data_IF_544551223134
#
_entry.id   IF_544551223134
#
_cell.length_a   1.000
_cell.length_b   1.000
_cell.length_c   1.000
_cell.angle_alpha   90.00
_cell.angle_beta   90.00
_cell.angle_gamma   90.00
#
_symmetry.space_group_name_H-M   'P 1'
#
loop_
_entity.id
_entity.type
_entity.pdbx_description
1 polymer ?
#
# COMPACT_ATOMS: atom_id res chain seq x y z
N UNK A 1 -53.83 4.96 -35.89
CA UNK A 1 -54.92 5.36 -34.75
C UNK A 1 -53.99 4.90 -33.77
N UNK A 2 -54.14 5.88 -32.91
CA UNK A 2 -53.05 5.47 -31.42
C UNK A 2 -51.84 4.83 -31.44
N UNK A 3 -50.78 5.69 -31.33
CA UNK A 3 -50.52 6.52 -29.69
C UNK A 3 -50.83 5.57 -28.68
N UNK A 4 -49.31 4.89 -28.34
CA UNK A 4 -49.13 4.56 -26.66
C UNK A 4 -47.91 3.88 -27.28
N UNK A 5 -46.96 3.79 -26.37
CA UNK A 5 -46.60 4.68 -25.34
C UNK A 5 -44.81 5.18 -25.51
N UNK A 6 -44.48 6.11 -24.77
CA UNK A 6 -42.88 7.01 -24.78
C UNK A 6 -42.47 6.67 -23.44
N UNK A 7 -41.12 6.40 -23.61
CA UNK A 7 -40.07 6.84 -22.80
C UNK A 7 -39.44 6.22 -21.18
N UNK A 8 -38.39 6.10 -20.74
CA UNK A 8 -37.81 5.54 -19.93
C UNK A 8 -37.13 4.00 -20.20
N UNK A 9 -35.73 3.50 -19.57
CA UNK A 9 -35.28 4.72 -18.75
C UNK A 9 -33.72 4.47 -19.20
N UNK A 10 -33.24 5.88 -19.55
CA UNK A 10 -31.66 5.68 -19.53
C UNK A 10 -31.34 5.58 -18.26
N UNK A 11 -31.00 4.66 -17.65
CA UNK A 11 -30.14 4.84 -16.21
C UNK A 11 -28.84 5.33 -16.31
N UNK A 12 -28.58 6.44 -16.35
CA UNK A 12 -27.65 6.96 -16.21
C UNK A 12 -27.09 6.85 -14.38
N UNK A 13 -26.22 5.89 -15.02
CA UNK A 13 -25.06 5.14 -13.73
C UNK A 13 -24.52 6.47 -13.14
N UNK A 14 -24.91 7.19 -12.71
CA UNK A 14 -23.89 8.46 -11.64
C UNK A 14 -22.78 7.79 -10.86
N UNK A 15 -22.29 7.04 -11.31
CA UNK A 15 -20.63 6.91 -10.45
C UNK A 15 -20.62 8.29 -10.21
N UNK A 16 -21.17 8.38 -8.67
CA UNK A 16 -20.52 9.26 -7.89
C UNK A 16 -19.16 9.11 -7.27
N UNK A 17 -18.15 9.47 -8.37
CA UNK A 17 -17.14 9.31 -8.05
C UNK A 17 -16.27 9.95 -6.73
N UNK A 18 -16.58 9.26 -5.66
CA UNK A 18 -16.42 10.31 -4.41
C UNK A 18 -14.73 10.49 -4.37
N UNK A 19 -14.49 12.00 -4.72
CA UNK A 19 -13.88 12.58 -4.30
C UNK A 19 -13.34 12.78 -3.18
N UNK A 20 -12.15 12.06 -2.89
CA UNK A 20 -11.41 12.13 -1.56
C UNK A 20 -10.48 13.66 -1.59
N UNK A 21 -10.73 14.42 -0.64
CA UNK A 21 -10.37 15.46 -0.37
C UNK A 21 -8.33 15.14 0.22
N UNK A 22 -7.72 15.35 -0.87
CA UNK A 22 -6.61 14.82 0.02
C UNK A 22 -5.66 16.41 0.19
N UNK A 23 -4.38 15.98 1.34
CA UNK A 23 -3.71 17.11 1.58
C UNK A 23 -3.08 17.50 0.69
N UNK A 24 -2.73 19.24 0.59
CA UNK A 24 -1.33 19.47 -0.19
C UNK A 24 -0.13 18.23 0.16
N UNK A 25 0.71 18.06 -1.26
CA UNK A 25 1.90 17.61 -0.99
C UNK A 25 2.81 18.65 -0.06
N UNK A 26 3.19 18.08 1.34
CA UNK A 26 3.78 18.75 2.11
C UNK A 26 5.29 17.64 2.55
N UNK A 27 6.38 17.51 2.34
CA UNK A 27 7.29 17.39 2.64
C UNK A 27 8.46 17.69 3.53
N UNK A 28 8.25 18.98 4.04
CA UNK A 28 8.96 19.64 4.81
C UNK A 28 9.33 18.85 6.35
N UNK A 29 8.66 17.98 6.29
CA UNK A 29 9.10 17.46 7.93
C UNK A 29 8.78 16.04 8.05
N UNK A 30 9.78 14.94 8.53
CA UNK A 30 8.73 13.62 8.52
C UNK A 30 7.54 13.69 9.12
N UNK A 31 6.98 14.88 10.01
CA UNK A 31 5.42 14.72 10.47
C UNK A 31 4.89 14.94 8.96
N UNK A 32 5.08 15.84 8.30
CA UNK A 32 4.52 15.98 6.86
C UNK A 32 3.89 14.82 5.96
N UNK A 33 5.46 14.73 5.53
CA UNK A 33 5.83 13.15 5.08
C UNK A 33 4.89 11.80 5.27
N UNK A 34 4.89 11.91 6.97
CA UNK A 34 3.68 10.59 7.49
C UNK A 34 2.33 11.30 7.46
N UNK A 35 2.45 12.38 7.69
CA UNK A 35 0.92 12.83 7.47
C UNK A 35 -0.18 13.03 5.93
N UNK A 36 0.73 12.92 5.19
CA UNK A 36 0.70 13.15 3.63
C UNK A 36 0.19 11.56 3.26
N UNK A 37 1.10 10.51 3.24
CA UNK A 37 0.97 9.43 2.87
C UNK A 37 -0.26 8.73 3.62
N UNK A 38 -0.68 8.93 5.30
CA UNK A 38 -1.67 8.20 5.85
C UNK A 38 -2.87 8.91 4.86
N UNK A 39 -2.91 10.29 4.84
CA UNK A 39 -4.22 10.84 4.08
C UNK A 39 -4.43 10.24 2.87
N UNK A 40 -3.43 10.07 2.08
CA UNK A 40 -2.99 9.91 0.79
C UNK A 40 -3.73 8.31 0.73
N UNK A 41 -3.12 7.31 1.16
CA UNK A 41 -3.46 6.03 1.60
C UNK A 41 -4.72 6.29 1.91
N UNK A 42 -5.59 6.48 3.01
CA UNK A 42 -7.02 6.60 3.19
C UNK A 42 -7.68 6.38 2.56
N UNK A 43 -7.53 7.91 1.63
CA UNK A 43 -8.31 8.25 0.25
C UNK A 43 -8.21 6.94 -0.56
N UNK A 44 -7.18 6.44 -0.84
CA UNK A 44 -7.33 5.16 -1.80
C UNK A 44 -7.91 3.82 -1.14
N UNK A 45 -7.87 3.71 0.03
CA UNK A 45 -8.85 2.69 0.68
C UNK A 45 -10.51 3.12 0.77
N UNK A 46 -10.81 4.01 0.63
CA UNK A 46 -12.40 4.84 0.75
C UNK A 46 -12.81 4.29 -1.02
N UNK A 47 -11.63 3.94 -2.38
CA UNK A 47 -11.62 3.85 -3.56
C UNK A 47 -11.37 4.74 -4.06
N UNK A 48 -10.81 5.75 -4.14
CA UNK A 48 -10.11 6.47 -4.96
C UNK A 48 -8.87 6.44 -5.22
N UNK A 49 -8.60 5.47 -6.80
CA UNK A 49 -7.40 5.14 -6.77
C UNK A 49 -6.54 6.48 -7.10
N UNK A 50 -6.15 7.62 -6.71
CA UNK A 50 -5.52 8.65 -6.87
C UNK A 50 -4.89 8.72 -5.55
N UNK A 51 -5.30 8.26 -4.52
CA UNK A 51 -4.43 7.98 -3.48
C UNK A 51 -3.11 7.26 -3.18
N UNK A 52 -2.89 6.15 -3.98
CA UNK A 52 -2.05 5.56 -4.19
C UNK A 52 -1.10 6.34 -4.84
N UNK A 53 -1.42 6.93 -5.58
CA UNK A 53 -0.53 7.68 -6.89
C UNK A 53 0.34 8.38 -5.69
N UNK A 54 -0.53 9.23 -5.25
CA UNK A 54 -0.03 10.10 -4.56
C UNK A 54 0.53 9.71 -3.24
N UNK A 55 0.31 8.92 -2.31
CA UNK A 55 1.13 8.08 -1.88
C UNK A 55 2.83 7.37 -1.93
N UNK A 56 3.16 7.42 -3.26
CA UNK A 56 4.30 7.32 -3.96
C UNK A 56 5.13 8.45 -3.77
N UNK A 57 4.73 9.48 -3.63
CA UNK A 57 5.57 10.67 -3.91
C UNK A 57 6.21 11.12 -2.22
N UNK A 58 5.96 10.04 -1.41
CA UNK A 58 6.49 10.30 -0.06
C UNK A 58 7.50 9.36 -0.08
N UNK A 59 8.35 8.50 -1.42
CA UNK A 59 8.73 7.01 -1.14
C UNK A 59 10.30 7.77 -2.05
N UNK A 60 11.50 7.42 -1.21
CA UNK A 60 12.75 7.43 -2.06
C UNK A 60 12.83 6.27 -3.08
N UNK A 61 12.74 6.63 -4.74
CA UNK A 61 12.53 5.54 -5.39
C UNK A 61 13.88 5.72 -6.23
N UNK A 62 15.37 6.31 -5.49
CA UNK A 62 16.35 6.56 -6.74
C UNK A 62 17.13 5.50 -6.77
N UNK A 63 17.37 4.54 -5.73
CA UNK A 63 17.82 2.89 -6.45
C UNK A 63 17.07 2.23 -7.10
N UNK A 64 15.91 2.67 -7.78
CA UNK A 64 15.00 1.73 -8.86
C UNK A 64 15.33 2.36 -10.11
N UNK A 65 15.64 1.26 -10.67
CA UNK A 65 15.51 1.13 -12.24
C UNK A 65 14.28 1.80 -13.00
N UNK A 66 14.29 3.00 -14.01
CA UNK A 66 13.32 3.84 -14.64
C UNK A 66 11.96 2.80 -14.89
N UNK A 67 12.48 1.55 -15.79
CA UNK A 67 11.51 0.52 -16.13
C UNK A 67 10.44 -0.11 -15.15
N UNK A 68 10.72 -0.40 -13.79
CA UNK A 68 9.98 -0.88 -12.97
C UNK A 68 9.70 0.32 -11.89
N UNK A 69 10.19 1.36 -12.00
CA UNK A 69 10.01 2.20 -10.78
C UNK A 69 8.37 2.38 -10.41
N UNK A 70 7.65 2.77 -11.67
CA UNK A 70 6.17 3.10 -11.28
C UNK A 70 5.59 1.77 -10.71
N UNK A 71 5.76 0.47 -11.00
CA UNK A 71 5.35 -0.89 -10.90
C UNK A 71 5.43 -0.56 -9.15
N UNK A 72 6.92 -0.79 -8.78
CA UNK A 72 7.72 -1.29 -6.98
C UNK A 72 7.18 -0.21 -6.68
N UNK A 73 7.06 1.42 -6.95
CA UNK A 73 6.32 2.27 -5.99
C UNK A 73 4.87 2.26 -5.55
N UNK A 74 3.77 1.49 -5.92
CA UNK A 74 2.84 0.98 -5.99
C UNK A 74 2.80 -0.16 -5.25
N UNK A 75 3.91 -0.70 -5.15
CA UNK A 75 3.62 -2.11 -4.30
C UNK A 75 4.41 -1.83 -2.66
N UNK A 76 5.35 -0.51 -2.98
CA UNK A 76 6.17 -0.04 -1.43
C UNK A 76 4.91 0.47 -1.20
N UNK A 77 3.90 1.12 -1.59
CA UNK A 77 3.33 2.28 -0.88
C UNK A 77 1.91 1.20 -0.21
N UNK A 78 1.70 -0.29 -0.86
CA UNK A 78 0.95 -0.64 -0.42
C UNK A 78 1.16 -1.59 0.32
N UNK A 79 3.06 -2.19 0.07
CA UNK A 79 3.24 -2.33 1.79
C UNK A 79 3.56 -2.16 2.70
N UNK A 80 3.77 -0.51 2.90
CA UNK A 80 4.41 -0.12 4.06
C UNK A 80 3.00 0.67 4.83
N UNK A 81 1.86 0.55 3.95
CA UNK A 81 0.30 1.22 4.36
C UNK A 81 -0.50 -0.07 5.40
N UNK A 82 0.50 -1.60 4.58
CA UNK A 82 -0.33 -2.74 5.05
C UNK A 82 0.36 -2.97 6.55
N UNK A 83 1.87 -2.86 6.75
CA UNK A 83 2.80 -2.87 7.68
C UNK A 83 2.04 -1.82 8.80
N UNK A 84 2.11 -0.59 8.36
CA UNK A 84 1.93 0.59 9.43
C UNK A 84 0.57 0.04 10.16
N UNK A 85 -0.29 -0.08 9.46
CA UNK A 85 -1.64 -0.89 9.58
C UNK A 85 -1.51 -2.31 10.93
N UNK A 86 -0.51 -2.84 10.66
CA UNK A 86 -0.45 -4.25 11.40
C UNK A 86 0.56 -3.75 13.05
N UNK A 87 0.97 -2.57 13.26
CA UNK A 87 2.02 -2.45 13.91
C UNK A 87 0.99 -1.34 14.86
N UNK A 88 0.64 -0.54 14.63
CA UNK A 88 -0.26 0.48 15.86
C UNK A 88 -0.79 1.52 14.90
N UNK A 89 -1.87 2.46 15.61
CA UNK A 89 -2.65 3.75 15.54
C UNK A 89 -1.11 4.92 15.60
N UNK A 90 -0.79 5.23 14.26
CA UNK A 90 -0.27 6.36 13.88
C UNK A 90 -0.47 7.52 14.46
N UNK A 91 0.18 8.25 15.83
CA UNK A 91 -0.46 9.77 16.43
C UNK A 91 0.84 10.21 15.45
N UNK A 92 0.28 11.04 14.36
CA UNK A 92 1.20 11.96 14.07
C UNK A 92 1.91 12.68 14.42
N UNK A 93 1.07 13.64 15.50
CA UNK A 93 1.55 14.77 16.53
C UNK A 93 2.67 14.17 17.58
N UNK A 94 3.02 13.11 17.91
CA UNK A 94 3.95 12.83 18.10
C UNK A 94 5.25 12.22 17.31
N UNK A 95 5.41 12.64 16.13
CA UNK A 95 6.64 12.69 15.25
C UNK A 95 7.55 13.96 15.23
N UNK A 96 8.70 14.53 15.11
CA UNK A 96 9.06 15.31 15.31
C UNK A 96 8.87 16.45 13.87
N UNK A 97 8.59 17.67 13.42
CA UNK A 97 8.54 18.71 12.44
C UNK A 97 10.54 18.48 12.14
N UNK A 98 11.21 19.23 13.36
CA UNK A 98 12.35 19.77 12.82
C UNK A 98 13.25 18.75 14.26
N UNK A 99 13.05 17.72 13.39
CA UNK A 99 14.09 16.25 14.03
C UNK A 99 15.87 17.22 13.60
N UNK A 100 16.74 16.87 15.07
CA UNK A 100 18.06 17.61 14.91
C UNK A 100 18.89 16.55 14.18
N UNK A 101 18.35 15.61 13.14
CA UNK A 101 19.96 15.04 11.91
C UNK A 101 18.64 14.96 10.59
N UNK A 102 19.50 14.96 9.97
CA UNK A 102 19.13 14.58 8.27
C UNK A 102 18.52 13.33 8.06
N UNK A 103 18.33 12.24 8.76
CA UNK A 103 17.35 10.68 9.32
C UNK A 103 16.68 11.05 10.59
N UNK A 104 15.05 10.37 10.26
CA UNK A 104 14.78 10.10 11.63
C UNK A 104 13.60 8.82 11.59
N UNK A 105 14.37 8.37 12.02
CA UNK A 105 13.73 6.59 12.45
C UNK A 105 12.70 6.73 13.40
N UNK A 106 10.93 6.35 12.90
CA UNK A 106 10.03 6.26 13.11
C UNK A 106 10.28 4.38 14.08
N UNK A 107 10.69 3.70 13.65
CA UNK A 107 11.13 2.44 14.09
C UNK A 107 12.50 1.75 13.16
N UNK A 108 13.44 1.13 14.61
CA UNK A 108 14.64 0.23 14.26
C UNK A 108 14.92 -0.52 15.20
N UNK A 109 14.52 -1.92 14.80
CA UNK A 109 14.87 -3.27 15.31
C UNK A 109 15.13 -4.36 14.87
N UNK A 110 14.96 -4.99 15.45
CA UNK A 110 15.52 -6.89 15.00
C UNK A 110 13.97 -7.44 15.41
N UNK A 111 14.24 -8.22 13.64
CA UNK A 111 12.97 -9.07 13.64
C UNK A 111 13.23 -10.66 14.06
N UNK A 112 12.92 -11.08 14.28
CA UNK A 112 13.08 -12.90 13.92
C UNK A 112 12.22 -13.24 12.97
N UNK A 113 13.13 -14.11 12.06
CA UNK A 113 12.41 -14.07 10.96
C UNK A 113 13.47 -15.65 10.60
N UNK A 114 12.45 -16.77 10.51
CA UNK A 114 13.09 -18.35 10.11
C UNK A 114 14.22 -18.89 11.26
N UNK A 115 13.97 -18.14 12.60
CA UNK A 115 15.31 -18.44 13.51
C UNK A 115 16.31 -17.47 13.34
N UNK A 116 16.42 -16.96 12.05
CA UNK A 116 17.86 -15.73 11.92
C UNK A 116 16.92 -14.12 13.01
N UNK A 117 17.76 -13.32 13.20
CA UNK A 117 17.69 -11.65 13.69
C UNK A 117 18.09 -11.02 12.21
N UNK A 118 16.73 -10.51 11.79
CA UNK A 118 17.08 -9.65 10.51
C UNK A 118 16.90 -7.88 11.11
N UNK A 119 18.09 -7.39 11.09
CA UNK A 119 18.07 -5.59 11.52
C UNK A 119 17.12 -5.12 10.61
N UNK A 120 15.96 -4.53 10.71
CA UNK A 120 14.89 -3.71 9.74
C UNK A 120 14.82 -2.09 10.62
N UNK A 121 14.28 -1.39 9.33
CA UNK A 121 14.06 -0.04 10.10
C UNK A 121 12.81 0.54 9.08
N UNK A 122 12.49 1.50 9.27
CA UNK A 122 11.01 2.53 9.25
C UNK A 122 11.83 3.65 9.05
N UNK A 123 11.96 4.77 8.57
CA UNK A 123 13.27 5.88 8.62
C UNK A 123 12.68 7.04 7.50
N UNK A 124 12.74 8.14 7.30
CA UNK A 124 12.47 9.24 6.60
C UNK A 124 13.44 9.64 6.82
N UNK A 125 14.09 10.35 5.63
CA UNK A 125 15.70 11.43 5.86
C UNK A 125 15.14 11.87 4.49
N UNK A 126 16.09 13.10 5.18
CA UNK A 126 15.72 14.41 3.66
C UNK A 126 16.87 13.89 2.48
N UNK A 127 16.22 14.42 1.74
CA UNK A 127 17.03 13.94 0.30
C UNK A 127 17.55 15.50 0.04
N UNK A 128 18.49 15.57 -1.43
CA UNK A 128 18.89 16.68 -1.50
C UNK A 128 18.56 17.94 -2.16
N UNK A 129 17.32 17.77 -2.22
CA UNK A 129 16.45 18.37 -2.42
C UNK A 129 15.31 18.89 -1.01
N UNK A 130 16.13 18.61 -0.02
CA UNK A 130 15.55 18.72 1.07
C UNK A 130 14.36 18.08 1.58
N UNK A 131 13.08 17.62 1.01
CA UNK A 131 12.41 16.80 1.01
C UNK A 131 12.39 15.90 2.39
N UNK A 132 11.62 15.58 2.67
CA UNK A 132 11.52 13.96 3.69
C UNK A 132 11.11 12.85 2.90
N UNK A 133 11.47 11.92 2.86
CA UNK A 133 10.67 10.80 1.79
C UNK A 133 11.28 9.53 2.67
N UNK A 134 10.80 8.65 2.70
CA UNK A 134 10.61 7.13 3.49
C UNK A 134 11.91 6.52 2.41
N UNK A 135 13.02 5.93 3.30
CA UNK A 135 14.52 5.68 2.55
C UNK A 135 14.58 4.19 1.95
N UNK A 136 15.29 4.41 1.27
CA UNK A 136 15.35 3.23 0.20
C UNK A 136 15.41 1.86 1.11
N UNK A 137 16.14 2.13 2.21
CA UNK A 137 16.34 0.92 3.07
C UNK A 137 14.99 0.56 4.18
N UNK A 138 13.95 1.53 4.16
CA UNK A 138 12.72 1.18 4.50
C UNK A 138 11.98 0.47 3.74
N UNK A 139 12.66 0.46 2.49
CA UNK A 139 11.46 0.14 1.19
C UNK A 139 11.95 -1.81 1.32
N UNK A 140 13.29 -1.85 1.37
CA UNK A 140 13.52 -2.83 1.31
C UNK A 140 12.93 -3.59 3.14
N UNK A 141 13.09 -2.92 3.92
CA UNK A 141 12.66 -3.49 4.99
C UNK A 141 11.22 -4.07 5.15
N UNK A 142 10.03 -3.25 4.40
CA UNK A 142 8.89 -3.88 4.29
C UNK A 142 8.44 -5.66 4.14
N UNK A 143 9.53 -5.95 3.09
CA UNK A 143 8.74 -7.49 3.11
C UNK A 143 9.53 -8.22 4.04
N UNK A 144 10.65 -8.09 4.97
CA UNK A 144 10.59 -8.92 6.32
C UNK A 144 9.69 -8.15 7.65
N UNK A 145 8.78 -6.97 7.55
CA UNK A 145 7.87 -6.51 8.04
C UNK A 145 6.45 -7.78 7.73
N UNK A 146 6.24 -7.66 6.49
CA UNK A 146 5.24 -8.25 6.02
C UNK A 146 5.26 -9.47 6.83
N UNK A 147 6.75 -10.68 6.61
CA UNK A 147 6.82 -12.09 6.70
C UNK A 147 5.87 -11.90 8.42
N UNK A 148 6.74 -10.81 9.22
CA UNK A 148 6.83 -11.02 10.76
C UNK A 148 5.90 -10.70 10.97
N UNK A 149 4.07 -9.65 10.24
CA UNK A 149 3.20 -9.66 10.82
C UNK A 149 2.32 -10.55 9.91
N UNK A 150 2.15 -11.17 9.28
CA UNK A 150 1.71 -12.32 8.67
C UNK A 150 0.53 -12.19 9.42
N UNK A 151 0.51 -13.01 10.33
CA UNK A 151 -0.42 -14.12 11.42
C UNK A 151 -1.00 -12.55 12.35
N UNK A 152 -0.55 -11.54 12.07
CA UNK A 152 -1.19 -10.26 13.36
C UNK A 152 -1.87 -9.50 12.62
N UNK A 153 -3.33 -9.45 13.43
CA UNK A 153 -4.65 -9.02 13.01
C UNK A 153 -4.37 -7.25 12.92
N UNK A 154 -5.62 -6.76 12.09
CA UNK A 154 -5.33 -4.97 11.79
C UNK A 154 -5.86 -4.33 12.97
N UNK A 155 -5.16 -3.67 13.52
CA UNK A 155 -5.56 -2.99 14.77
C UNK A 155 -7.02 -2.27 14.81
N UNK A 156 -7.71 -2.31 15.81
CA UNK A 156 -9.09 -2.12 15.34
C UNK A 156 -9.31 -0.73 14.95
N UNK A 157 -9.04 -0.07 14.65
CA UNK A 157 -9.03 1.21 14.62
C UNK A 157 -8.34 1.98 13.29
N UNK A 158 -8.09 1.40 12.60
CA UNK A 158 -7.62 1.30 10.78
C UNK A 158 -9.03 1.34 10.27
N UNK A 159 -9.24 2.06 9.52
CA UNK A 159 -10.41 1.88 8.10
C UNK A 159 -9.96 0.59 7.88
N UNK A 160 -10.99 -0.77 7.70
CA UNK A 160 -11.01 -1.84 7.37
C UNK A 160 -10.96 -1.92 5.91
N UNK A 161 -10.65 -2.22 4.72
CA UNK A 161 -10.26 -2.25 3.82
C UNK A 161 -11.41 -3.59 3.57
N UNK A 162 -12.63 -3.11 2.11
CA UNK A 162 -13.69 -3.96 2.28
C UNK A 162 -13.44 -4.62 0.57
N UNK A 163 -12.05 -4.74 0.26
CA UNK A 163 -11.33 -5.89 -1.05
C UNK A 163 -11.78 -7.07 -0.61
N UNK A 164 -12.36 -7.87 -0.81
CA UNK A 164 -12.77 -9.54 -0.67
C UNK A 164 -11.68 -9.99 -1.26
N UNK A 165 -10.96 -9.50 -2.39
CA UNK A 165 -9.52 -10.36 -2.64
C UNK A 165 -8.62 -10.65 -1.47
N UNK A 166 -8.68 -9.95 -0.57
CA UNK A 166 -7.90 -10.46 1.17
C UNK A 166 -8.46 -11.43 1.54
N UNK A 167 -9.89 -11.89 1.38
CA UNK A 167 -10.15 -12.92 2.38
C UNK A 167 -10.18 -14.19 1.51
N UNK A 168 -9.93 -13.66 0.12
CA UNK A 168 -9.54 -14.75 -1.11
C UNK A 168 -7.98 -15.26 -0.57
N UNK A 169 -7.01 -14.25 -0.20
CA UNK A 169 -5.83 -14.64 0.01
C UNK A 169 -5.86 -15.20 1.36
N UNK A 170 -6.79 -15.29 2.90
CA UNK A 170 -6.48 -15.50 3.95
C UNK A 170 -7.17 -16.86 3.77
N UNK A 171 -7.70 -17.84 2.73
CA UNK A 171 -8.12 -18.77 2.54
C UNK A 171 -7.95 -19.66 2.14
N UNK A 172 -6.57 -19.33 1.28
CA UNK A 172 -5.81 -19.91 0.11
C UNK A 172 -4.50 -20.65 1.08
N UNK A 173 -4.21 -21.53 0.70
CA UNK A 173 -2.98 -22.26 1.71
C UNK A 173 -2.02 -21.72 1.33
N UNK A 174 -0.99 -22.00 1.91
CA UNK A 174 0.64 -21.23 1.31
C UNK A 174 1.31 -21.49 0.16
N UNK A 175 1.13 -23.13 -0.24
CA UNK A 175 1.84 -23.21 -1.33
C UNK A 175 0.74 -22.18 -2.57
N UNK A 176 -0.39 -21.99 -2.56
CA UNK A 176 -0.90 -21.20 -3.45
C UNK A 176 0.26 -19.85 -4.42
N UNK A 177 0.07 -19.26 -2.95
CA UNK A 177 0.94 -18.29 -3.36
C UNK A 177 2.91 -18.20 -3.77
N UNK A 178 3.16 -19.49 -3.42
CA UNK A 178 4.62 -19.43 -3.77
C UNK A 178 4.91 -19.65 -5.42
N UNK A 179 5.67 -18.61 -5.79
CA UNK A 179 6.71 -18.78 -7.00
C UNK A 179 7.06 -20.09 -7.60
N UNK A 180 6.81 -20.75 -8.29
CA UNK A 180 6.84 -22.04 -9.45
C UNK A 180 7.20 -21.82 -10.69
N UNK A 181 8.51 -22.13 -11.24
CA UNK A 181 8.90 -21.76 -12.59
C UNK A 181 8.52 -19.98 -12.37
N UNK A 182 8.36 -19.68 -13.89
CA UNK A 182 7.81 -18.25 -14.24
C UNK A 182 6.61 -17.35 -13.40
N UNK A 183 5.45 -18.37 -12.85
CA UNK A 183 4.19 -18.02 -12.12
C UNK A 183 3.89 -18.19 -10.81
N UNK A 184 3.03 -17.64 -9.93
CA UNK A 184 2.60 -18.39 -8.68
C UNK A 184 1.95 -19.46 -9.16
N UNK A 185 1.75 -20.43 -8.30
CA UNK A 185 0.77 -21.44 -8.07
C UNK A 185 -0.65 -20.97 -8.40
N UNK A 186 -1.20 -20.56 -7.81
CA UNK A 186 -2.58 -20.58 -8.13
C UNK A 186 -2.48 -19.70 -9.81
N UNK A 187 -1.70 -18.99 -10.17
CA UNK A 187 -1.97 -18.52 -12.10
C UNK A 187 -2.16 -20.13 -12.53
N UNK A 188 -1.01 -20.93 -12.71
CA UNK A 188 -1.10 -22.50 -13.30
C UNK A 188 -2.30 -22.97 -12.85
N UNK A 189 -3.13 -23.14 -11.70
CA UNK A 189 -4.45 -23.65 -12.08
C UNK A 189 -5.07 -22.81 -12.19
N UNK A 190 -5.52 -21.17 -12.92
CA UNK A 190 -6.45 -20.81 -13.01
C UNK A 190 -6.39 -21.03 -14.98
N UNK A 191 -4.51 -20.99 -15.69
CA UNK A 191 -4.52 -21.73 -16.46
C UNK A 191 -5.02 -23.11 -17.18
N UNK A 192 -5.00 -23.98 -15.90
CA UNK A 192 -5.64 -25.45 -16.10
C UNK A 192 -6.75 -25.35 -16.22
N UNK A 193 -7.68 -24.40 -15.57
CA UNK A 193 -9.04 -24.41 -15.23
C UNK A 193 -9.48 -23.59 -16.91
N UNK A 194 -8.79 -22.85 -17.32
CA UNK A 194 -9.19 -22.46 -19.10
C UNK A 194 -8.85 -22.99 -20.12
N UNK A 195 -7.76 -23.62 -19.84
CA UNK A 195 -8.10 -24.91 -20.84
C UNK A 195 -9.17 -25.85 -20.67
N UNK A 196 -9.72 -26.64 -19.78
CA UNK A 196 -10.69 -26.96 -19.63
C UNK A 196 -12.22 -26.70 -19.61
N UNK A 197 -12.36 -25.20 -19.42
CA UNK A 197 -13.49 -24.63 -19.81
C UNK A 197 -13.14 -24.25 -21.82
N UNK A 198 -12.53 -24.66 -22.26
CA UNK A 198 -12.28 -24.44 -23.56
C UNK A 198 -12.55 -25.42 -24.56
N UNK A 199 -13.01 -26.70 -23.69
CA UNK A 199 -13.37 -28.00 -24.40
C UNK A 199 -14.51 -28.53 -23.78
#
# INVERSE_FOLDING_TARGET
MNKVIKLFLLSIFAISVLSYDYPKLDLSSPRSTMNYFLKSMKGHKLGDSRGLELATQTLDLSQLNEKSRNVKARDYALKLINVLDRIEYINVKTIPENPPHTIWYYRLESLKINQEKVKVEMAIAKNKEGEWLFTPKTLESLDFYEIHLKNKDVVANVAKDKSWTRKIKNNLPDWAFKKNFILLNIQWLGLFIVILLSY
#
